data_IF_727875114402
#
_entry.id   IF_727875114402
#
_cell.length_a   1.000
_cell.length_b   1.000
_cell.length_c   1.000
_cell.angle_alpha   90.00
_cell.angle_beta   90.00
_cell.angle_gamma   90.00
#
_symmetry.space_group_name_H-M   'P 1'
#
loop_
_entity.id
_entity.type
_entity.pdbx_description
1 polymer ?
#
# COMPACT_ATOMS: atom_id res chain seq x y z
N UNK A 1 -13.50 -16.58 7.52
CA UNK A 1 -13.34 -15.67 8.70
C UNK A 1 -14.49 -14.41 7.88
N UNK A 2 -15.00 -14.35 9.49
CA UNK A 2 -16.12 -13.28 8.91
C UNK A 2 -15.52 -11.72 8.03
N UNK A 3 -16.77 -11.97 6.97
CA UNK A 3 -16.44 -10.91 6.16
C UNK A 3 -16.44 -9.21 6.94
N UNK A 4 -15.19 -8.67 6.31
CA UNK A 4 -15.09 -7.23 7.03
C UNK A 4 -16.36 -6.51 6.49
N UNK A 5 -16.59 -5.42 7.85
CA UNK A 5 -17.27 -4.05 7.55
C UNK A 5 -17.40 -2.93 7.26
N UNK A 6 -17.36 -2.42 6.20
CA UNK A 6 -17.01 -1.02 5.52
C UNK A 6 -18.14 0.20 6.57
N UNK A 7 -18.17 1.01 6.70
CA UNK A 7 -18.85 1.96 6.01
C UNK A 7 -18.98 2.36 4.62
N UNK A 8 -19.69 2.85 4.11
CA UNK A 8 -20.32 2.84 2.76
C UNK A 8 -20.90 4.32 2.34
N UNK A 9 -20.38 4.84 1.39
CA UNK A 9 -20.80 6.16 1.18
C UNK A 9 -21.13 5.91 -0.49
N UNK A 10 -22.08 7.36 -0.59
CA UNK A 10 -22.76 7.33 -1.74
C UNK A 10 -21.09 8.63 -2.92
N UNK A 11 -21.44 8.92 -3.79
CA UNK A 11 -20.23 9.44 -4.56
C UNK A 11 -19.81 10.90 -4.45
N UNK A 12 -20.83 11.58 -3.32
CA UNK A 12 -20.62 12.99 -2.58
C UNK A 12 -20.29 12.69 -1.21
N UNK A 13 -19.65 10.95 -1.22
CA UNK A 13 -19.23 10.89 0.31
C UNK A 13 -20.15 10.77 1.47
N UNK A 14 -21.41 10.82 1.10
CA UNK A 14 -22.47 11.07 2.16
C UNK A 14 -22.57 9.72 2.31
N UNK A 15 -22.89 9.47 3.96
CA UNK A 15 -22.92 7.57 4.83
C UNK A 15 -24.39 7.28 4.29
N UNK A 16 -24.43 5.92 3.88
CA UNK A 16 -25.06 5.15 3.46
C UNK A 16 -25.47 3.98 4.45
N UNK A 17 -24.50 3.73 5.07
CA UNK A 17 -24.64 2.83 6.71
C UNK A 17 -23.64 2.06 6.16
N UNK A 18 -23.43 0.81 6.49
CA UNK A 18 -22.33 -0.45 6.47
C UNK A 18 -22.64 -1.35 5.58
N UNK A 19 -21.89 -2.01 5.16
CA UNK A 19 -21.85 -3.48 4.42
C UNK A 19 -20.71 -4.03 4.08
N UNK A 20 -20.37 -5.48 3.65
CA UNK A 20 -19.92 -6.91 4.33
C UNK A 20 -18.68 -5.96 2.85
N UNK A 21 -17.25 -6.34 2.92
CA UNK A 21 -16.83 -6.46 1.84
C UNK A 21 -17.07 -6.77 0.68
N UNK A 22 -17.33 -8.31 0.55
CA UNK A 22 -18.28 -8.28 -0.47
C UNK A 22 -19.27 -7.60 -1.34
N UNK A 23 -19.91 -7.05 -0.25
CA UNK A 23 -21.36 -6.66 -0.75
C UNK A 23 -20.99 -5.04 -1.49
N UNK A 24 -19.57 -4.51 -0.52
CA UNK A 24 -19.58 -2.81 -1.20
C UNK A 24 -18.66 -3.91 -2.71
N UNK A 25 -17.84 -4.20 -2.76
CA UNK A 25 -17.24 -4.29 -4.14
C UNK A 25 -18.25 -5.25 -5.13
N UNK A 26 -19.06 -5.85 -4.92
CA UNK A 26 -20.06 -6.28 -5.86
C UNK A 26 -21.09 -5.15 -6.05
N UNK A 27 -21.38 -3.98 -5.38
CA UNK A 27 -22.42 -2.56 -5.34
C UNK A 27 -21.25 -1.76 -6.16
N UNK A 28 -20.39 -1.72 -5.69
CA UNK A 28 -19.08 -0.51 -6.15
C UNK A 28 -19.62 0.67 -5.27
N UNK A 29 -19.80 0.31 -3.75
CA UNK A 29 -20.12 1.54 -3.06
C UNK A 29 -18.48 2.05 -2.75
N UNK A 30 -18.83 3.49 -2.39
CA UNK A 30 -17.38 4.06 -2.21
C UNK A 30 -17.28 3.78 -0.51
N UNK A 31 -15.98 3.44 -0.36
CA UNK A 31 -15.20 3.15 0.91
C UNK A 31 -14.06 3.88 1.46
N UNK A 32 -13.66 3.73 2.84
CA UNK A 32 -12.03 4.42 2.69
C UNK A 32 -11.05 2.92 2.89
N UNK A 33 -10.01 3.88 3.16
CA UNK A 33 -8.72 3.40 2.93
C UNK A 33 -7.64 3.89 3.43
N UNK A 34 -6.97 3.34 4.21
CA UNK A 34 -5.21 4.62 4.35
C UNK A 34 -4.10 3.76 3.22
N UNK A 35 -3.43 4.96 2.90
CA UNK A 35 -2.41 4.51 2.25
C UNK A 35 -0.88 4.66 3.00
N UNK A 36 0.16 4.02 3.42
CA UNK A 36 1.18 4.58 4.42
C UNK A 36 2.46 4.31 3.52
N UNK A 37 3.34 5.17 2.67
CA UNK A 37 4.97 5.17 2.40
C UNK A 37 5.60 5.14 3.51
N UNK A 38 6.20 4.16 3.53
CA UNK A 38 7.79 4.33 4.27
C UNK A 38 8.76 4.92 3.62
N UNK A 39 9.76 5.60 4.04
CA UNK A 39 11.00 6.26 3.43
C UNK A 39 12.21 5.71 4.63
N UNK A 40 13.11 5.95 4.19
CA UNK A 40 14.04 6.03 5.48
C UNK A 40 15.40 6.96 4.31
N UNK A 41 16.44 7.58 5.69
CA UNK A 41 17.40 8.19 5.17
C UNK A 41 18.79 7.56 4.98
N UNK A 42 19.74 7.80 4.57
CA UNK A 42 21.37 7.59 4.72
C UNK A 42 21.51 8.64 3.81
N UNK A 43 22.62 8.96 4.83
CA UNK A 43 23.26 10.76 4.50
C UNK A 43 22.32 11.58 3.95
N UNK A 44 22.66 12.01 2.71
CA UNK A 44 21.91 12.71 1.65
C UNK A 44 20.63 12.09 0.76
N UNK A 45 20.94 10.72 1.06
CA UNK A 45 20.15 9.69 0.31
C UNK A 45 18.59 9.40 0.82
N UNK A 46 17.69 9.30 -0.01
CA UNK A 46 16.50 9.16 0.32
C UNK A 46 15.60 7.73 -0.21
N UNK A 47 15.37 6.64 0.85
CA UNK A 47 14.95 5.85 -0.16
C UNK A 47 13.14 5.19 0.23
N UNK A 48 12.74 4.72 -0.56
CA UNK A 48 11.36 4.74 -0.51
C UNK A 48 11.23 2.48 -0.64
N UNK A 49 9.90 2.98 0.30
CA UNK A 49 9.87 1.13 0.50
C UNK A 49 8.44 0.91 -0.67
N UNK A 50 8.53 -0.40 -0.33
CA UNK A 50 6.99 -0.74 -1.31
C UNK A 50 7.15 -2.65 -0.96
N UNK A 51 6.05 -2.50 -0.77
CA UNK A 51 5.49 -4.05 -0.51
C UNK A 51 5.71 -4.79 -1.80
N UNK A 52 5.97 -6.13 -1.92
CA UNK A 52 5.33 -7.24 -2.77
C UNK A 52 4.25 -7.86 -2.50
N UNK A 53 3.40 -7.71 -2.75
CA UNK A 53 2.12 -8.90 -2.25
C UNK A 53 2.19 -10.45 -2.54
N UNK A 54 1.22 -10.87 -1.14
CA UNK A 54 1.26 -12.20 -1.46
C UNK A 54 0.39 -13.04 -3.18
N UNK A 55 1.11 -13.85 -3.72
CA UNK A 55 0.72 -14.53 -4.77
C UNK A 55 -0.71 -15.35 -4.84
N UNK A 56 -1.27 -14.85 -3.40
CA UNK A 56 -2.96 -16.02 -2.74
C UNK A 56 -3.77 -14.69 -2.62
N UNK A 57 -3.23 -13.06 -3.11
CA UNK A 57 -4.33 -12.21 -3.18
C UNK A 57 -5.19 -12.20 -3.90
N UNK A 58 -6.56 -12.17 -3.78
CA UNK A 58 -7.79 -11.63 -4.71
C UNK A 58 -7.27 -10.41 -5.92
N UNK A 59 -6.62 -9.66 -5.47
CA UNK A 59 -6.65 -8.80 -6.57
C UNK A 59 -4.87 -8.64 -6.85
N UNK A 60 -4.85 -7.95 -7.88
CA UNK A 60 -3.20 -7.66 -8.25
C UNK A 60 -2.12 -8.83 -7.28
N UNK A 61 -2.30 -9.92 -7.32
CA UNK A 61 -1.14 -10.69 -7.14
C UNK A 61 -0.09 -10.46 -7.31
N UNK A 62 1.39 -11.24 -6.83
CA UNK A 62 2.42 -10.97 -6.63
C UNK A 62 2.70 -9.65 -7.51
N UNK A 63 2.01 -8.61 -7.58
CA UNK A 63 2.27 -7.01 -7.70
C UNK A 63 3.44 -6.47 -6.82
N UNK A 64 4.20 -5.44 -7.17
CA UNK A 64 4.73 -4.47 -6.29
C UNK A 64 3.68 -3.21 -5.37
N UNK A 65 3.39 -2.79 -4.73
CA UNK A 65 2.58 -2.17 -4.23
C UNK A 65 2.56 -0.96 -3.03
N UNK A 66 1.84 0.12 -2.20
CA UNK A 66 2.09 0.92 -1.22
C UNK A 66 3.12 0.14 -0.15
N UNK A 67 3.90 0.63 0.75
CA UNK A 67 4.84 0.08 1.56
C UNK A 67 3.85 -1.30 2.71
N UNK A 68 2.28 0.13 3.08
CA UNK A 68 1.17 -0.53 4.42
C UNK A 68 -0.12 0.07 3.47
N UNK A 69 -1.05 -0.77 3.27
CA UNK A 69 -2.11 -0.19 2.77
C UNK A 69 -3.57 -1.31 3.62
N UNK A 70 -4.28 -0.19 3.67
CA UNK A 70 -5.67 -1.27 4.17
C UNK A 70 -7.42 -0.75 4.80
N UNK A 71 -8.07 -1.40 4.61
CA UNK A 71 -9.17 -0.54 4.70
C UNK A 71 -9.75 -0.47 5.72
N UNK A 72 -10.39 0.92 5.97
CA UNK A 72 -11.15 1.19 7.37
C UNK A 72 -12.40 0.42 7.58
N UNK A 73 -12.19 -0.11 8.64
CA UNK A 73 -13.62 -0.90 9.00
C UNK A 73 -14.80 -0.27 9.69
N UNK A 74 -16.14 -0.99 9.70
CA UNK A 74 -16.92 0.16 9.84
C UNK A 74 -16.87 0.63 11.31
N UNK A 75 -17.18 2.01 11.59
CA UNK A 75 -16.69 2.90 12.74
C UNK A 75 -15.32 3.27 13.33
N UNK A 76 -14.40 2.59 12.31
CA UNK A 76 -13.43 2.83 12.94
C UNK A 76 -12.55 4.32 11.97
N UNK A 77 -11.82 5.11 12.82
CA UNK A 77 -10.72 6.66 13.04
C UNK A 77 -9.62 6.36 12.13
N UNK A 78 -9.19 7.02 11.16
CA UNK A 78 -7.73 7.03 10.66
C UNK A 78 -6.82 6.83 12.00
N UNK A 79 -7.17 7.26 13.17
CA UNK A 79 -6.14 6.97 14.25
C UNK A 79 -6.23 5.55 14.37
N UNK A 80 -6.84 4.71 14.15
CA UNK A 80 -7.13 2.82 14.57
C UNK A 80 -6.85 2.50 12.92
N UNK A 81 -7.06 3.13 11.85
CA UNK A 81 -6.53 2.86 10.72
C UNK A 81 -5.05 2.14 10.87
N UNK A 82 -4.15 3.52 11.06
CA UNK A 82 -2.70 3.58 11.26
C UNK A 82 -2.10 1.69 11.50
N UNK A 83 -3.22 1.00 12.64
CA UNK A 83 -2.95 -0.63 13.14
C UNK A 83 -1.92 -1.30 11.75
N UNK A 84 -2.53 -0.86 10.13
CA UNK A 84 -2.21 -1.73 9.23
C UNK A 84 -0.93 -1.81 9.37
N UNK A 85 0.16 -1.17 9.43
CA UNK A 85 1.61 -0.73 10.03
C UNK A 85 2.30 -1.96 10.67
N UNK A 86 1.47 -1.97 11.93
CA UNK A 86 2.28 -2.99 12.64
C UNK A 86 1.37 -4.51 11.97
N UNK A 87 0.26 -4.59 11.81
CA UNK A 87 -0.56 -6.30 11.42
C UNK A 87 0.49 -6.48 10.23
N UNK A 88 0.28 -5.78 8.90
CA UNK A 88 1.12 -5.84 7.96
C UNK A 88 3.14 -6.26 7.93
N UNK A 89 3.83 -5.07 8.92
CA UNK A 89 4.55 -5.00 8.93
C UNK A 89 5.86 -4.84 10.15
N UNK A 90 4.65 -5.09 11.18
CA UNK A 90 5.11 -5.26 12.82
C UNK A 90 5.62 -3.64 12.75
N UNK A 91 5.50 -2.44 12.11
CA UNK A 91 6.05 -1.27 12.36
C UNK A 91 4.82 -0.44 13.38
N UNK A 92 5.12 0.18 14.76
CA UNK A 92 4.11 0.90 15.14
C UNK A 92 4.50 2.58 15.01
N UNK A 93 3.29 3.24 15.03
CA UNK A 93 3.52 4.79 14.75
C UNK A 93 2.10 4.96 15.22
N UNK A 94 2.01 6.00 16.20
CA UNK A 94 0.79 6.71 16.11
C UNK A 94 0.62 7.52 14.66
N UNK A 95 -0.48 7.96 14.78
CA UNK A 95 -1.21 9.17 13.09
C UNK A 95 -0.31 10.20 13.68
N UNK A 96 0.15 10.69 14.21
CA UNK A 96 0.38 12.07 14.46
C UNK A 96 2.00 11.89 14.41
N UNK A 97 2.62 11.08 13.87
CA UNK A 97 4.10 10.88 13.31
C UNK A 97 3.74 10.51 11.60
N UNK A 98 2.85 10.63 11.70
CA UNK A 98 2.78 10.37 9.70
C UNK A 98 2.42 11.28 9.12
N UNK A 99 3.62 11.81 8.38
CA UNK A 99 3.21 12.85 7.39
C UNK A 99 1.99 12.98 6.23
N UNK A 100 1.14 13.72 6.13
CA UNK A 100 0.01 13.21 5.39
C UNK A 100 0.48 14.12 3.86
N UNK A 101 0.02 13.17 3.05
CA UNK A 101 0.24 13.63 1.61
C UNK A 101 -0.86 13.82 0.88
N UNK A 102 -2.31 14.12 1.37
CA UNK A 102 -3.55 14.13 0.77
C UNK A 102 -4.18 13.26 0.75
N UNK A 103 -5.45 13.09 -0.45
CA UNK A 103 -6.36 12.17 -0.35
C UNK A 103 -6.58 12.00 -1.91
N UNK A 104 -6.79 10.68 -2.23
CA UNK A 104 -7.06 10.53 -3.55
C UNK A 104 -8.06 9.52 -3.61
N UNK A 105 -8.86 9.56 -4.68
CA UNK A 105 -9.85 8.99 -5.15
C UNK A 105 -9.89 8.21 -6.10
N UNK A 106 -10.08 6.83 -6.24
CA UNK A 106 -9.42 5.39 -7.27
C UNK A 106 -10.93 4.80 -7.74
N UNK A 107 -11.23 4.11 -8.69
CA UNK A 107 -11.98 3.41 -8.90
C UNK A 107 -11.09 2.41 -10.25
N UNK A 108 -11.85 0.87 -9.61
CA UNK A 108 -11.02 0.08 -10.55
C UNK A 108 -12.41 -1.12 -10.75
N UNK A 109 -12.61 -1.74 -11.93
CA UNK A 109 -13.56 -2.90 -12.17
C UNK A 109 -12.86 -3.81 -12.93
N UNK A 110 -13.01 -5.31 -12.46
CA UNK A 110 -12.64 -6.21 -13.16
C UNK A 110 -13.63 -7.28 -12.79
N UNK A 111 -12.95 -8.61 -12.66
CA UNK A 111 -13.29 -10.03 -12.45
C UNK A 111 -12.61 -10.69 -11.54
N UNK A 112 -12.90 -10.71 -9.92
CA UNK A 112 -12.11 -11.58 -8.95
C UNK A 112 -12.99 -12.75 -9.34
N UNK A 113 -12.05 -14.27 -9.16
CA UNK A 113 -12.89 -15.26 -8.68
C UNK A 113 -14.08 -16.05 -10.19
N UNK A 114 -14.04 -15.09 -10.90
CA UNK A 114 -15.48 -14.99 -11.61
C UNK A 114 -16.53 -13.87 -11.35
N UNK A 115 -16.06 -13.82 -10.36
CA UNK A 115 -17.40 -12.58 -9.92
C UNK A 115 -17.49 -11.39 -9.85
N UNK A 116 -17.85 -10.52 -11.28
CA UNK A 116 -17.84 -8.84 -11.52
C UNK A 116 -17.14 -8.39 -10.03
N UNK A 117 -16.44 -7.45 -10.34
CA UNK A 117 -15.56 -6.42 -8.76
C UNK A 117 -15.45 -5.27 -9.20
N UNK A 118 -16.09 -4.24 -8.44
CA UNK A 118 -15.96 -2.74 -8.65
C UNK A 118 -15.44 -2.34 -7.69
N UNK A 119 -14.29 -1.83 -7.41
CA UNK A 119 -13.63 -1.13 -5.93
C UNK A 119 -13.71 0.34 -6.48
N UNK A 120 -14.16 0.81 -5.45
CA UNK A 120 -13.94 2.67 -5.01
C UNK A 120 -13.76 2.97 -3.17
N UNK A 121 -12.33 3.53 -4.08
CA UNK A 121 -11.95 4.07 -2.38
C UNK A 121 -11.53 5.21 -2.72
N UNK A 122 -11.80 5.87 -1.31
CA UNK A 122 -11.25 7.57 -1.03
C UNK A 122 -9.95 7.12 -0.27
N UNK A 123 -8.46 6.77 0.12
CA UNK A 123 -7.11 6.96 0.09
C UNK A 123 -7.05 7.95 1.17
N UNK A 124 -6.86 8.04 2.09
CA UNK A 124 -6.13 8.64 3.39
C UNK A 124 -4.90 8.95 3.46
N UNK A 125 -3.69 9.17 1.86
CA UNK A 125 -2.48 8.76 1.77
C UNK A 125 -1.00 9.83 2.60
N UNK A 126 -0.17 8.69 3.69
CA UNK A 126 0.66 8.94 4.07
C UNK A 126 1.77 9.04 4.13
N UNK A 127 2.97 9.47 4.95
CA UNK A 127 4.55 9.24 4.76
C UNK A 127 4.89 9.17 6.20
N UNK A 128 5.89 7.83 6.21
CA UNK A 128 6.75 8.17 7.45
C UNK A 128 7.93 7.56 7.22
N UNK A 129 8.83 8.45 8.18
CA UNK A 129 10.22 8.31 8.08
C UNK A 129 10.35 7.21 9.35
N UNK A 130 10.96 5.88 8.10
CA UNK A 130 11.01 4.46 9.28
C UNK A 130 12.58 3.80 9.10
N UNK A 131 13.48 4.39 10.00
CA UNK A 131 14.62 4.30 10.37
C UNK A 131 14.77 2.42 10.66
N UNK A 132 13.56 1.48 10.89
CA UNK A 132 13.72 -0.02 11.49
C UNK A 132 14.21 -0.56 10.17
N UNK A 133 15.54 -1.54 10.48
CA UNK A 133 15.88 -2.04 9.70
C UNK A 133 14.89 -3.32 8.43
N UNK A 134 15.32 -3.17 7.39
CA UNK A 134 14.15 -4.03 6.78
C UNK A 134 14.21 -5.50 7.40
N UNK A 135 15.33 -5.85 8.16
CA UNK A 135 15.58 -7.74 8.48
C UNK A 135 14.71 -7.72 9.93
N UNK A 136 14.41 -5.96 10.73
CA UNK A 136 13.80 -6.73 11.79
C UNK A 136 12.16 -6.33 11.41
N UNK A 137 11.49 -6.27 10.41
CA UNK A 137 10.02 -6.33 9.67
C UNK A 137 9.78 -7.02 10.25
N UNK A 138 7.94 -7.42 10.53
CA UNK A 138 7.38 -8.42 10.46
C UNK A 138 6.55 -8.90 9.94
N UNK A 139 6.60 -9.35 8.86
CA UNK A 139 5.56 -9.54 7.67
C UNK A 139 4.80 -10.50 7.84
N UNK A 140 3.53 -10.00 7.46
CA UNK A 140 2.03 -10.81 7.69
C UNK A 140 1.75 -11.75 6.42
N UNK A 141 2.39 -12.74 6.67
CA UNK A 141 2.30 -14.34 5.41
C UNK A 141 1.32 -14.08 4.68
N UNK A 142 -0.14 -13.87 4.88
CA UNK A 142 -1.25 -14.21 4.18
C UNK A 142 -1.26 -12.60 2.84
N UNK A 143 -0.53 -11.68 3.44
CA UNK A 143 -0.83 -10.18 2.73
C UNK A 143 0.51 -9.81 2.03
N UNK A 144 1.64 -9.68 2.72
CA UNK A 144 3.15 -9.44 2.35
C UNK A 144 4.15 -10.50 1.83
N UNK A 145 4.85 -10.47 0.78
CA UNK A 145 5.49 -11.72 0.47
C UNK A 145 7.18 -10.86 0.90
N UNK A 146 7.12 -10.05 0.27
CA UNK A 146 8.22 -9.16 0.74
C UNK A 146 8.20 -7.44 0.98
N UNK A 147 9.20 -7.04 1.36
CA UNK A 147 9.16 -5.56 1.60
C UNK A 147 11.10 -5.30 0.96
N UNK A 148 11.20 -4.06 -0.19
CA UNK A 148 11.90 -3.96 -0.84
C UNK A 148 12.14 -2.06 -0.80
N UNK A 149 13.07 -1.64 -1.27
CA UNK A 149 13.46 -0.43 -0.59
C UNK A 149 14.34 -0.09 -2.22
N UNK A 150 14.37 1.54 -2.49
CA UNK A 150 14.93 2.07 -3.47
C UNK A 150 14.96 3.44 -3.60
N UNK A 151 16.18 3.92 -4.38
CA UNK A 151 16.30 5.73 -3.96
C UNK A 151 15.08 6.27 -4.74
N UNK A 152 14.40 7.50 -4.18
CA UNK A 152 13.35 7.84 -4.47
C UNK A 152 13.41 8.11 -5.63
N UNK A 153 14.72 8.92 -6.54
CA UNK A 153 14.77 9.73 -7.39
C UNK A 153 15.06 8.57 -8.34
N UNK A 154 15.87 8.10 -8.12
CA UNK A 154 14.96 6.55 -9.24
C UNK A 154 13.67 5.90 -9.81
N UNK A 155 13.37 5.79 -8.16
CA UNK A 155 11.80 5.61 -8.01
C UNK A 155 11.00 6.86 -9.09
N UNK A 156 10.76 7.85 -8.68
CA UNK A 156 10.32 8.67 -9.79
C UNK A 156 10.54 8.67 -11.03
N UNK A 157 11.83 8.57 -10.91
CA UNK A 157 12.38 8.43 -12.82
C UNK A 157 11.77 7.13 -13.71
N UNK A 158 11.59 6.22 -12.59
CA UNK A 158 11.43 4.60 -13.31
C UNK A 158 9.63 4.84 -13.65
N UNK A 159 8.60 5.63 -12.78
CA UNK A 159 7.28 6.51 -13.14
C UNK A 159 6.85 7.27 -13.89
N UNK A 160 8.15 8.08 -14.11
CA UNK A 160 8.30 9.28 -15.19
C UNK A 160 8.38 8.75 -16.46
N UNK A 161 9.05 7.24 -16.51
CA UNK A 161 8.94 6.49 -17.85
C UNK A 161 10.78 6.97 -18.05
N UNK A 162 11.58 7.84 -17.43
CA UNK A 162 12.88 7.86 -17.87
C UNK A 162 13.94 6.98 -17.54
N UNK A 163 13.63 5.75 -16.21
CA UNK A 163 13.71 4.84 -16.34
C UNK A 163 12.88 3.64 -16.94
N UNK A 164 13.64 2.42 -17.72
CA UNK A 164 12.90 1.45 -17.51
C UNK A 164 12.57 0.33 -16.35
N UNK A 165 13.82 0.08 -15.45
CA UNK A 165 13.77 -0.65 -14.82
C UNK A 165 15.24 -0.03 -13.29
N UNK A 166 14.89 -0.60 -12.04
CA UNK A 166 15.51 0.02 -11.50
C UNK A 166 16.06 -1.38 -10.59
N UNK A 167 17.04 -1.55 -9.78
CA UNK A 167 17.75 -1.81 -8.68
C UNK A 167 17.25 -2.12 -7.92
N UNK A 168 16.41 -2.59 -6.42
CA UNK A 168 15.82 -2.69 -5.25
C UNK A 168 16.58 -3.83 -4.37
N UNK A 169 16.37 -3.62 -2.95
CA UNK A 169 17.07 -4.34 -2.63
C UNK A 169 15.92 -4.59 -1.09
N UNK A 170 16.10 -5.79 -0.55
CA UNK A 170 14.85 -5.88 0.63
C UNK A 170 15.38 -6.95 1.17
N UNK A 171 13.84 -7.26 2.07
CA UNK A 171 13.57 -9.07 2.25
C UNK A 171 12.43 -9.46 1.95
N UNK A 172 12.22 -10.78 1.69
CA UNK A 172 11.55 -11.64 1.67
C UNK A 172 10.88 -12.66 2.65
N UNK A 173 10.03 -13.31 2.71
CA UNK A 173 9.22 -14.08 3.09
C UNK A 173 9.63 -15.45 2.63
N UNK A 174 10.01 -16.86 2.85
CA UNK A 174 10.61 -18.06 2.49
C UNK A 174 9.36 -18.78 1.93
N UNK A 175 9.22 -19.59 1.24
CA UNK A 175 8.03 -20.39 0.47
C UNK A 175 7.97 -21.23 1.77
N UNK A 176 6.44 -21.44 2.79
CA UNK A 176 6.36 -22.15 3.89
C UNK A 176 6.83 -21.17 5.15
N UNK A 177 7.47 -19.99 4.93
CA UNK A 177 7.52 -19.00 6.34
C UNK A 177 8.70 -19.56 7.06
N UNK A 178 9.35 -18.88 7.86
CA UNK A 178 10.36 -18.70 7.97
C UNK A 178 10.98 -17.07 8.57
N UNK A 179 12.33 -17.60 9.18
CA UNK A 179 13.17 -16.08 8.83
C UNK A 179 13.54 -15.25 7.42
N UNK A 180 13.54 -13.89 7.90
CA UNK A 180 13.15 -12.91 6.37
C UNK A 180 14.50 -13.24 5.60
N UNK A 181 14.67 -13.48 4.43
CA UNK A 181 15.60 -13.81 3.78
C UNK A 181 16.21 -12.54 3.04
N UNK A 182 17.54 -11.99 2.91
CA UNK A 182 18.01 -10.86 1.94
C UNK A 182 17.62 -11.29 0.52
N UNK A 183 16.70 -9.99 -0.21
CA UNK A 183 16.52 -10.28 -1.67
C UNK A 183 17.01 -8.82 -2.30
N UNK A 184 17.21 -9.27 -3.42
CA UNK A 184 17.61 -8.38 -4.45
C UNK A 184 16.97 -8.83 -5.74
N UNK A 185 16.25 -7.40 -6.07
CA UNK A 185 15.44 -7.49 -7.40
C UNK A 185 15.63 -6.46 -8.23
N UNK A 186 15.25 -6.55 -9.97
CA UNK A 186 15.02 -5.52 -10.09
C UNK A 186 13.60 -5.23 -10.77
N UNK A 187 12.70 -4.03 -10.91
CA UNK A 187 11.55 -3.51 -10.83
C UNK A 187 11.40 -2.46 -12.09
N UNK A 188 10.16 -2.99 -12.66
CA UNK A 188 9.76 -2.29 -13.68
C UNK A 188 8.19 -1.71 -13.23
N UNK A 189 7.48 -0.32 -13.62
CA UNK A 189 6.66 0.43 -13.55
C UNK A 189 5.13 -0.43 -13.16
N UNK A 190 5.31 -1.54 -14.78
CA UNK A 190 4.30 -2.46 -15.14
C UNK A 190 3.97 -3.39 -13.92
N UNK A 191 5.40 -3.51 -12.94
CA UNK A 191 5.14 -4.90 -12.29
C UNK A 191 4.41 -4.27 -11.47
N UNK A 192 4.36 -3.05 -10.58
CA UNK A 192 3.25 -2.47 -9.57
C UNK A 192 1.85 -2.34 -9.91
N UNK A 193 0.93 -2.45 -8.62
CA UNK A 193 -0.15 -2.07 -9.09
C UNK A 193 -0.47 -1.38 -9.77
N UNK A 194 -1.76 -1.92 -11.02
CA UNK A 194 -1.99 -0.58 -11.75
C UNK A 194 -2.63 0.78 -11.02
N UNK A 195 -2.59 1.50 -11.37
CA UNK A 195 -3.30 3.00 -10.75
C UNK A 195 -2.60 3.90 -11.45
N UNK A 196 -3.11 5.40 -11.41
CA UNK A 196 -3.24 6.01 -12.56
C UNK A 196 -1.62 6.40 -12.37
N UNK A 197 -0.99 6.72 -13.23
CA UNK A 197 1.11 7.30 -12.92
C UNK A 197 1.10 8.57 -12.42
N UNK A 198 -0.47 9.06 -12.55
CA UNK A 198 -0.37 10.66 -11.65
C UNK A 198 -0.14 10.01 -10.07
N UNK A 199 -1.11 8.95 -9.96
CA UNK A 199 -0.30 8.33 -8.30
C UNK A 199 0.56 8.49 -7.83
N UNK A 200 1.44 7.50 -8.32
CA UNK A 200 2.81 7.12 -7.94
C UNK A 200 4.02 8.37 -8.15
N UNK A 201 3.85 9.27 -8.75
CA UNK A 201 4.86 10.56 -9.28
C UNK A 201 4.68 11.60 -8.57
N UNK A 202 2.81 11.89 -8.15
CA UNK A 202 2.68 13.01 -7.07
C UNK A 202 2.91 12.37 -5.60
N UNK A 203 2.69 11.25 -5.27
CA UNK A 203 3.05 10.74 -3.83
C UNK A 203 4.57 10.87 -4.05
N UNK A 204 5.29 10.58 -4.88
CA UNK A 204 7.48 10.02 -4.65
C UNK A 204 7.51 11.99 -4.37
N UNK A 205 7.13 12.56 -5.54
CA UNK A 205 7.33 13.90 -4.95
C UNK A 205 7.05 14.63 -3.45
N UNK A 206 6.05 14.31 -3.32
CA UNK A 206 5.57 14.77 -1.76
C UNK A 206 6.38 14.49 -0.99
N UNK A 207 6.98 13.12 -0.91
CA UNK A 207 7.74 12.41 -0.01
C UNK A 207 9.32 13.03 -0.33
N UNK A 208 9.39 13.59 -1.06
CA UNK A 208 10.83 14.17 -1.80
C UNK A 208 10.89 15.56 -0.74
N UNK A 209 9.70 16.14 -0.48
CA UNK A 209 9.72 17.14 -0.31
C UNK A 209 9.32 17.22 1.31
N UNK A 210 8.77 16.08 1.93
CA UNK A 210 8.42 16.46 3.30
C UNK A 210 9.52 15.09 4.05
N UNK A 211 10.20 14.65 3.63
CA UNK A 211 10.86 13.68 4.61
C UNK A 211 12.50 13.40 4.39
#
# INVERSE_FOLDING_TARGET
MADELFDIYDEEMNPLGTATRSETHAKGYWHRSIHCWLTRREGDNRFVRFQLRQATKDTNPSCYDITAAGHLTAGETLAEAVRELDEELGVQAPLEQLIPLGQVREQCEGIVNGVPFIDREVSDVFGLVCETPLSELRLQPEEVAGVYEADLEMLLALFEGSLTELPATGVALPPGGGPLLASHVVVKADQFVPRELSYYTNVLRSLRNCT
#
